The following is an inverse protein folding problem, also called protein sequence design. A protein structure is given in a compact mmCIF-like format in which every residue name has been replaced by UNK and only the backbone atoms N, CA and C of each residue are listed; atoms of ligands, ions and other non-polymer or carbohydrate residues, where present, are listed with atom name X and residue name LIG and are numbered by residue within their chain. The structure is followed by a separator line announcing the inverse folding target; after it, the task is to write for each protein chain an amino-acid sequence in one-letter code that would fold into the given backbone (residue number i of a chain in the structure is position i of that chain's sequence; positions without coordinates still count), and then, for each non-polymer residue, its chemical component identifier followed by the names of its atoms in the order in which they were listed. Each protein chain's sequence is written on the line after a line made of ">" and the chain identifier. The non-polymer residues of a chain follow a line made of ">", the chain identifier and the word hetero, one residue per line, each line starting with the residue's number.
data_IF_281782205646
#
_entry.id   IF_281782205646
#
_cell.length_a   1.000
_cell.length_b   1.000
_cell.length_c   1.000
_cell.angle_alpha   90.00
_cell.angle_beta   90.00
_cell.angle_gamma   90.00
#
_symmetry.space_group_name_H-M   'P 1'
#
loop_
_entity.id
_entity.type
_entity.pdbx_description
1 polymer ?
#
# COMPACT_ATOMS: atom_id res chain seq x y z
N UNK A 1 13.73 -7.88 -29.45
CA UNK A 1 13.36 -6.43 -29.59
C UNK A 1 11.78 -6.04 -28.74
N UNK A 2 10.96 -6.73 -29.38
CA UNK A 2 9.66 -6.27 -29.36
C UNK A 2 8.91 -6.60 -27.60
N UNK A 3 9.63 -7.61 -27.29
CA UNK A 3 9.09 -8.05 -25.99
C UNK A 3 9.65 -7.04 -24.48
N UNK A 4 11.21 -6.41 -24.98
CA UNK A 4 11.35 -5.67 -23.73
C UNK A 4 10.59 -4.26 -23.70
N UNK A 5 10.22 -3.53 -25.10
CA UNK A 5 9.32 -1.86 -24.97
C UNK A 5 8.14 -2.53 -24.71
N UNK A 6 7.82 -3.88 -25.02
CA UNK A 6 6.19 -4.38 -23.75
C UNK A 6 6.58 -4.32 -22.23
N UNK A 7 7.14 -4.84 -21.98
CA UNK A 7 7.49 -5.01 -20.40
C UNK A 7 7.69 -3.60 -19.95
N UNK A 8 8.74 -2.56 -20.28
CA UNK A 8 8.83 -1.38 -20.26
C UNK A 8 7.42 -0.46 -19.91
N UNK A 9 6.70 -0.73 -20.87
CA UNK A 9 5.52 0.16 -21.30
C UNK A 9 4.21 -0.57 -19.71
N UNK A 10 4.53 -1.91 -19.61
CA UNK A 10 4.05 -2.44 -18.45
C UNK A 10 3.91 -2.03 -17.62
N UNK A 11 5.46 -1.92 -16.85
CA UNK A 11 5.66 -1.53 -15.55
C UNK A 11 5.82 0.36 -15.45
N UNK A 12 5.48 1.18 -16.28
CA UNK A 12 5.03 2.27 -16.36
C UNK A 12 3.31 2.35 -16.15
N UNK A 13 2.56 1.54 -16.97
CA UNK A 13 1.40 1.93 -16.84
C UNK A 13 1.16 1.03 -15.07
N UNK A 14 1.95 0.07 -14.82
CA UNK A 14 1.65 -0.13 -13.17
C UNK A 14 1.41 1.21 -12.45
N UNK A 15 3.13 1.14 -12.80
CA UNK A 15 3.82 2.70 -11.77
C UNK A 15 2.75 3.89 -11.77
N UNK A 16 2.26 4.54 -12.40
CA UNK A 16 0.95 5.16 -13.24
C UNK A 16 -0.54 4.92 -12.17
N UNK A 17 -1.07 3.94 -12.22
CA UNK A 17 -2.06 3.04 -11.19
C UNK A 17 -1.72 3.40 -9.87
N UNK A 18 -0.52 2.52 -9.43
CA UNK A 18 -0.26 3.07 -8.14
C UNK A 18 -0.23 4.53 -7.46
N UNK A 19 0.43 4.99 -7.73
CA UNK A 19 0.49 6.55 -8.16
C UNK A 19 -1.00 7.52 -7.97
N UNK A 20 -1.94 6.86 -8.87
CA UNK A 20 -2.92 7.29 -8.90
C UNK A 20 -3.69 6.82 -7.70
N UNK A 21 -3.98 5.36 -7.97
CA UNK A 21 -4.14 4.79 -6.61
C UNK A 21 -3.98 5.53 -4.83
N UNK A 22 -2.75 5.80 -4.81
CA UNK A 22 -2.60 6.65 -3.89
C UNK A 22 -3.03 7.70 -3.45
N UNK A 23 -3.03 8.89 -4.55
CA UNK A 23 -3.34 10.28 -4.60
C UNK A 23 -5.44 9.66 -4.56
N UNK A 24 -5.82 9.01 -4.83
CA UNK A 24 -7.62 9.03 -4.87
C UNK A 24 -7.38 8.35 -3.00
N UNK A 25 -6.54 7.63 -2.57
CA UNK A 25 -6.76 7.06 -1.32
C UNK A 25 -6.10 8.36 -0.61
N UNK A 26 -5.02 9.17 -0.43
CA UNK A 26 -5.38 10.40 0.55
C UNK A 26 -6.68 11.25 0.14
N UNK A 27 -6.99 11.14 -0.30
CA UNK A 27 -7.86 12.42 -0.72
C UNK A 27 -9.33 11.83 -0.02
N UNK A 28 -9.39 10.62 -0.14
CA UNK A 28 -10.30 9.94 0.57
C UNK A 28 -10.85 10.10 1.87
N UNK A 29 -12.22 10.54 2.47
CA UNK A 29 -12.08 10.86 4.34
C UNK A 29 -11.61 9.37 4.69
N UNK A 30 -11.62 9.48 5.79
CA UNK A 30 -10.68 7.99 6.57
C UNK A 30 -11.91 7.89 7.38
N UNK A 31 -12.95 6.40 7.42
CA UNK A 31 -13.90 6.19 7.50
C UNK A 31 -14.37 6.88 9.30
N UNK A 32 -15.51 7.04 9.69
CA UNK A 32 -16.00 7.69 11.10
C UNK A 32 -16.26 6.62 11.84
N UNK A 33 -15.55 6.93 13.31
CA UNK A 33 -15.99 5.89 13.85
C UNK A 33 -14.49 4.92 14.21
N UNK A 34 -13.32 4.44 13.21
CA UNK A 34 -12.56 4.13 13.03
C UNK A 34 -11.19 4.69 13.33
N UNK A 35 -11.07 6.04 13.54
CA UNK A 35 -9.87 6.76 13.94
C UNK A 35 -9.29 6.34 15.14
N UNK A 36 -10.40 5.55 16.07
CA UNK A 36 -10.01 5.12 17.90
C UNK A 36 -9.83 3.85 17.85
N UNK A 37 -10.45 2.70 16.52
CA UNK A 37 -10.20 1.51 16.64
C UNK A 37 -8.69 1.30 16.80
N UNK A 38 -8.49 0.20 17.83
CA UNK A 38 -7.06 -0.71 18.03
C UNK A 38 -7.37 -1.96 17.92
N UNK A 39 -6.38 -2.49 16.78
CA UNK A 39 -6.25 -3.82 16.41
C UNK A 39 -5.50 -4.38 17.61
N UNK A 40 -5.73 -4.80 18.31
CA UNK A 40 -4.64 -5.44 19.34
C UNK A 40 -3.88 -4.15 20.16
N UNK A 41 -2.90 -3.56 19.48
CA UNK A 41 -2.12 -2.51 20.33
C UNK A 41 -2.26 -1.56 19.31
N UNK A 42 -2.28 -1.55 18.04
CA UNK A 42 -2.18 -0.67 16.88
C UNK A 42 -3.13 -0.05 16.35
N UNK A 43 -3.02 1.59 16.08
CA UNK A 43 -4.92 1.85 15.76
C UNK A 43 -4.09 1.64 13.65
N UNK A 44 -5.82 1.58 13.28
CA UNK A 44 -5.87 1.96 11.86
C UNK A 44 -5.53 2.92 11.71
N UNK A 45 -5.36 4.01 11.89
CA UNK A 45 -4.55 5.54 11.68
C UNK A 45 -3.29 5.49 11.21
N UNK A 46 -2.64 4.59 12.40
CA UNK A 46 -1.00 4.17 12.12
C UNK A 46 -0.64 3.53 11.03
N UNK A 47 -1.44 2.58 10.78
CA UNK A 47 -1.30 1.04 9.36
C UNK A 47 -1.69 1.84 8.55
N UNK A 48 -2.75 2.86 8.48
CA UNK A 48 -2.76 3.46 6.94
C UNK A 48 -1.51 4.50 7.01
N UNK A 49 -0.76 5.10 7.90
CA UNK A 49 -0.38 6.11 7.50
C UNK A 49 1.49 5.40 7.41
N UNK A 50 1.92 4.00 8.09
CA UNK A 50 2.94 2.75 7.32
C UNK A 50 2.74 2.83 5.83
N UNK A 51 1.47 2.16 5.69
CA UNK A 51 1.49 1.68 4.42
C UNK A 51 1.80 2.45 3.74
N UNK A 52 0.78 3.40 3.72
CA UNK A 52 1.13 4.81 2.58
C UNK A 52 2.56 5.24 2.53
N UNK A 53 3.07 5.28 3.52
CA UNK A 53 4.66 5.48 3.70
C UNK A 53 5.50 5.15 2.93
N UNK A 54 5.29 3.53 2.87
CA UNK A 54 6.19 2.34 1.94
C UNK A 54 5.68 2.70 0.31
N UNK A 55 4.40 2.83 0.29
CA UNK A 55 3.69 2.98 -1.03
C UNK A 55 4.65 4.40 -1.69
N UNK A 56 4.84 5.31 -1.21
CA UNK A 56 5.73 6.85 -1.50
C UNK A 56 6.80 6.43 -0.94
N UNK A 57 7.42 6.13 -0.83
CA UNK A 57 9.05 5.15 -0.62
C UNK A 57 8.74 4.49 -2.09
N UNK A 58 8.50 3.56 -2.22
CA UNK A 58 8.08 3.19 -3.60
C UNK A 58 8.17 4.03 -4.70
N UNK A 59 6.89 4.81 -5.19
CA UNK A 59 6.94 5.64 -5.61
C UNK A 59 8.02 6.97 -5.94
N UNK A 60 8.76 7.00 -4.85
CA UNK A 60 9.96 8.07 -4.65
C UNK A 60 11.12 7.38 -5.28
N UNK A 61 11.04 6.34 -5.60
CA UNK A 61 12.33 5.90 -5.50
C UNK A 61 12.68 5.04 -6.70
N UNK A 62 11.73 4.76 -7.39
CA UNK A 62 11.32 3.89 -9.03
C UNK A 62 11.01 2.64 -8.61
N UNK A 63 10.53 2.29 -7.38
CA UNK A 63 10.09 0.30 -7.62
C UNK A 63 10.95 0.37 -6.29
N UNK A 64 11.89 0.94 -5.74
CA UNK A 64 12.83 0.53 -4.27
C UNK A 64 12.16 0.39 -2.88
N UNK A 65 11.99 -0.79 -2.54
CA UNK A 65 12.32 -0.87 -0.99
C UNK A 65 13.40 -2.30 -0.52
N UNK A 66 13.56 -1.64 0.45
CA UNK A 66 14.61 -2.55 0.87
C UNK A 66 13.96 -4.07 1.55
N UNK A 67 14.30 -5.16 1.84
CA UNK A 67 14.14 -6.18 2.12
C UNK A 67 13.36 -5.95 3.68
N UNK A 68 13.64 -5.30 4.70
CA UNK A 68 13.40 -4.62 5.76
C UNK A 68 11.62 -4.00 5.67
N UNK A 69 11.61 -3.22 4.94
CA UNK A 69 10.52 -2.20 4.17
C UNK A 69 9.68 -3.21 3.85
N UNK A 70 9.82 -4.01 2.91
CA UNK A 70 8.96 -5.18 2.26
C UNK A 70 8.44 -5.93 3.04
N UNK A 71 8.91 -6.47 4.16
CA UNK A 71 8.34 -7.09 5.74
C UNK A 71 7.48 -6.48 6.26
N UNK A 72 7.73 -5.02 6.39
CA UNK A 72 6.66 -4.46 7.20
C UNK A 72 5.55 -3.89 6.59
N UNK A 73 5.69 -3.56 5.26
CA UNK A 73 4.68 -3.72 4.75
C UNK A 73 4.01 -4.82 4.50
N UNK A 74 4.26 -5.51 4.37
CA UNK A 74 3.52 -7.30 4.37
C UNK A 74 2.77 -7.23 5.86
N UNK A 75 3.49 -6.92 6.76
CA UNK A 75 3.10 -7.28 8.17
C UNK A 75 1.81 -6.32 8.08
N UNK A 76 1.90 -4.85 7.66
CA UNK A 76 0.60 -3.90 7.82
C UNK A 76 -0.14 -4.27 7.20
N UNK A 77 -0.43 -4.87 5.84
CA UNK A 77 -1.65 -5.25 5.70
C UNK A 77 -2.13 -6.37 5.81
N UNK A 78 -1.42 -7.46 6.62
CA UNK A 78 -2.09 -8.29 7.15
C UNK A 78 -2.62 -8.37 8.13
N UNK A 79 -2.72 -6.98 9.38
CA UNK A 79 -2.85 -7.09 10.29
C UNK A 79 -3.85 -6.09 10.06
N UNK A 80 -4.19 -5.18 8.83
CA UNK A 80 -5.51 -4.90 8.29
C UNK A 80 -6.46 -5.77 7.87
N UNK A 81 -5.81 -6.66 7.06
CA UNK A 81 -6.79 -8.25 6.97
C UNK A 81 -7.70 -8.71 8.04
N UNK A 82 -6.82 -8.68 8.68
CA UNK A 82 -6.79 -9.64 10.23
C UNK A 82 -8.26 -8.90 11.36
N UNK A 83 -8.57 -7.48 10.85
CA UNK A 83 -9.69 -6.76 11.30
C UNK A 83 -10.61 -6.54 10.20
N UNK A 84 -10.26 -6.86 9.16
CA UNK A 84 -11.44 -6.12 8.30
C UNK A 84 -12.89 -6.92 8.47
N UNK A 85 -12.85 -7.63 9.04
CA UNK A 85 -14.59 -8.56 9.61
C UNK A 85 -15.05 -7.42 10.41
N UNK A 86 -14.19 -6.46 11.51
CA UNK A 86 -14.91 -5.80 12.58
C UNK A 86 -15.75 -4.54 12.38
N UNK A 87 -14.97 -3.94 10.77
CA UNK A 87 -15.22 -3.00 10.70
C UNK A 87 -16.57 -2.54 9.71
N UNK A 88 -17.06 -1.86 10.02
CA UNK A 88 -17.97 -1.45 9.06
C UNK A 88 -17.94 -1.43 7.62
N UNK A 89 -19.11 -1.47 7.08
CA UNK A 89 -18.99 -1.42 5.36
C UNK A 89 -18.00 -0.49 4.48
N UNK A 90 -18.18 0.76 5.44
CA UNK A 90 -17.69 1.95 4.72
C UNK A 90 -16.01 1.87 5.03
N UNK A 91 -15.50 1.17 6.33
CA UNK A 91 -14.54 1.27 6.81
C UNK A 91 -13.90 0.17 6.31
N UNK A 92 -14.77 -1.08 5.91
CA UNK A 92 -13.73 -2.34 4.98
C UNK A 92 -13.46 -1.55 3.48
N UNK A 93 -14.50 -1.10 2.70
CA UNK A 93 -14.09 -0.59 1.61
C UNK A 93 -13.04 0.17 1.51
N UNK A 94 -12.79 1.14 2.34
CA UNK A 94 -11.72 2.38 2.79
C UNK A 94 -10.60 1.14 2.87
N UNK A 95 -10.31 0.59 3.82
CA UNK A 95 -9.15 -0.50 3.75
C UNK A 95 -8.61 -1.46 2.76
N UNK A 96 -9.69 -1.77 2.16
CA UNK A 96 -9.48 -3.23 1.00
C UNK A 96 -8.90 -2.24 0.03
N UNK A 97 -9.37 -0.90 -0.44
CA UNK A 97 -8.37 -0.47 -1.41
C UNK A 97 -6.69 -0.16 -0.91
N UNK A 98 -6.56 0.13 0.55
CA UNK A 98 -4.99 0.19 0.83
C UNK A 98 -4.15 -0.74 0.89
N UNK A 99 -5.50 -2.16 0.95
CA UNK A 99 -4.58 -3.43 1.41
C UNK A 99 -4.34 -3.91 -0.15
N UNK A 100 -5.06 -3.34 -1.15
CA UNK A 100 -4.76 -3.66 -2.62
C UNK A 100 -3.68 -2.94 -2.93
N UNK A 101 -3.39 -1.73 -2.80
CA UNK A 101 -2.60 -0.87 -2.69
C UNK A 101 -1.11 -1.45 -2.65
N UNK A 102 -1.21 -1.70 -1.21
CA UNK A 102 -0.11 -2.88 -0.77
C UNK A 102 0.47 -3.94 -1.37
N UNK A 103 -0.84 -4.96 -1.68
CA UNK A 103 -0.02 -5.75 -2.30
C UNK A 103 0.44 -5.75 -3.50
N UNK A 104 -0.62 -5.03 -4.07
CA UNK A 104 0.97 -4.39 -5.59
C UNK A 104 2.11 -3.60 -5.75
N UNK A 105 2.42 -3.09 -4.21
CA UNK A 105 3.75 -2.60 -4.44
C UNK A 105 4.52 -3.75 -3.93
N UNK A 106 3.84 -4.88 -2.88
CA UNK A 106 4.89 -5.81 -2.33
C UNK A 106 5.41 -6.51 -2.91
N UNK A 107 4.31 -7.11 -4.18
CA UNK A 107 4.27 -7.69 -5.59
C UNK A 107 5.57 -7.36 -6.47
N UNK A 108 5.85 -5.94 -6.68
CA UNK A 108 6.81 -5.49 -7.50
C UNK A 108 7.78 -4.69 -7.24
N UNK A 109 8.14 -4.33 -5.35
CA UNK A 109 9.39 -3.88 -5.08
C UNK A 109 10.37 -4.41 -4.66
N UNK A 110 11.41 -4.08 -5.70
CA UNK A 110 12.32 -5.00 -6.02
C UNK A 110 13.84 -3.97 -4.84
N UNK A 111 14.67 -4.37 -4.05
CA UNK A 111 15.54 -4.11 -3.23
C UNK A 111 16.43 -2.95 -3.92
N UNK A 112 16.61 -1.98 -3.48
CA UNK A 112 17.16 -0.58 -3.64
C UNK A 112 18.43 -1.67 -3.91
N UNK A 113 19.52 -0.78 -4.74
CA UNK A 113 20.62 -1.35 -5.02
C UNK A 113 21.45 -0.74 -3.59
N UNK A 114 21.83 -1.71 -3.06
CA UNK A 114 22.90 -1.07 -2.33
C UNK A 114 24.26 0.10 -2.20
N UNK A 115 24.16 1.15 -2.24
CA UNK A 115 25.00 1.98 -2.08
C UNK A 115 26.70 1.57 -0.96
#
# INVERSE_FOLDING_TARGET
>A
MENSNKAILLGLFVYEEIEKLAKEHETSPFPLGHRSIRVGELSLTALQSEILGYVFSFLNTGGGLGSRQKIALKRCYEQVESVKGEMSEEGRVYFERLVTLAKKVDTLAHDQPKN
#
